data_IF_284503772573
#
_entry.id   IF_284503772573
#
_cell.length_a   1.000
_cell.length_b   1.000
_cell.length_c   1.000
_cell.angle_alpha   90.00
_cell.angle_beta   90.00
_cell.angle_gamma   90.00
#
_symmetry.space_group_name_H-M   'P 1'
#
loop_
_entity.id
_entity.type
_entity.pdbx_description
1 polymer ?
#
# COMPACT_ATOMS: atom_id res chain seq x y z
N UNK A 1 -21.93 -42.41 11.92
CA UNK A 1 -21.18 -41.81 10.66
C UNK A 1 -21.53 -40.32 10.21
N UNK A 2 -22.73 -40.02 10.46
CA UNK A 2 -23.24 -38.28 9.78
C UNK A 2 -22.41 -37.36 11.17
N UNK A 3 -21.40 -38.47 12.39
CA UNK A 3 -21.35 -37.21 12.98
C UNK A 3 -19.68 -36.62 12.73
N UNK A 4 -18.98 -37.35 11.67
CA UNK A 4 -17.95 -37.14 11.30
C UNK A 4 -17.77 -36.28 10.28
N UNK A 5 -18.42 -36.18 9.59
CA UNK A 5 -19.40 -35.33 8.14
C UNK A 5 -19.82 -33.62 9.09
N UNK A 6 -20.77 -33.59 9.83
CA UNK A 6 -21.12 -32.44 10.50
C UNK A 6 -19.92 -31.99 10.79
N UNK A 7 -19.20 -32.76 11.61
CA UNK A 7 -17.92 -32.16 12.21
C UNK A 7 -17.07 -31.32 11.10
N UNK A 8 -16.55 -31.97 9.76
CA UNK A 8 -15.56 -31.87 9.00
C UNK A 8 -16.23 -30.68 8.21
N UNK A 9 -17.63 -30.56 7.82
CA UNK A 9 -18.07 -29.56 7.20
C UNK A 9 -17.77 -28.09 7.62
N UNK A 10 -18.89 -28.12 9.41
CA UNK A 10 -18.67 -27.66 9.74
C UNK A 10 -17.11 -26.40 10.14
N UNK A 11 -16.41 -27.59 10.33
CA UNK A 11 -14.58 -27.05 10.99
C UNK A 11 -14.41 -26.55 9.48
N UNK A 12 -14.34 -26.90 7.88
CA UNK A 12 -13.86 -26.39 6.90
C UNK A 12 -14.70 -24.90 6.41
N UNK A 13 -16.33 -24.79 6.89
CA UNK A 13 -16.91 -23.24 7.12
C UNK A 13 -16.60 -22.33 7.17
N UNK A 14 -16.27 -23.24 8.78
CA UNK A 14 -15.17 -21.90 9.76
C UNK A 14 -13.95 -21.42 9.39
N UNK A 15 -13.16 -22.21 8.79
CA UNK A 15 -11.79 -22.03 8.24
C UNK A 15 -12.09 -20.97 6.74
N UNK A 16 -13.08 -21.43 6.13
CA UNK A 16 -13.36 -20.61 5.09
C UNK A 16 -13.61 -19.45 4.81
N UNK A 17 -14.64 -18.94 6.10
CA UNK A 17 -16.02 -18.27 6.00
C UNK A 17 -15.31 -17.28 7.41
N UNK A 18 -15.01 -17.55 8.12
CA UNK A 18 -14.87 -17.17 9.89
C UNK A 18 -14.23 -15.54 9.84
N UNK A 19 -13.19 -15.16 9.00
CA UNK A 19 -12.40 -14.08 8.72
C UNK A 19 -12.49 -13.38 7.67
N UNK A 20 -12.79 -11.64 8.17
CA UNK A 20 -12.63 -11.19 7.21
C UNK A 20 -12.09 -11.16 5.72
N UNK A 21 -10.53 -11.21 6.11
CA UNK A 21 -10.22 -11.47 5.01
C UNK A 21 -9.37 -13.25 4.99
N UNK A 22 -10.32 -13.80 3.80
CA UNK A 22 -9.57 -15.14 3.74
C UNK A 22 -8.41 -15.69 3.97
N UNK A 23 -8.40 -16.56 4.64
CA UNK A 23 -6.86 -17.24 4.50
C UNK A 23 -6.86 -18.65 3.94
N UNK A 24 -6.23 -19.22 3.34
CA UNK A 24 -6.17 -20.45 2.89
C UNK A 24 -6.32 -21.82 4.38
N UNK A 25 -6.85 -22.95 4.45
CA UNK A 25 -7.55 -23.64 5.12
C UNK A 25 -5.85 -24.15 6.04
N UNK A 26 -4.70 -24.88 4.97
CA UNK A 26 -3.56 -25.02 5.54
C UNK A 26 -2.65 -23.75 6.30
N UNK A 27 -3.35 -22.95 5.80
CA UNK A 27 -2.17 -21.77 6.50
C UNK A 27 -3.23 -21.74 7.57
N UNK A 28 -4.43 -21.31 7.97
CA UNK A 28 -5.22 -21.63 9.32
C UNK A 28 -4.68 -22.51 10.58
N UNK A 29 -4.71 -23.70 10.08
CA UNK A 29 -3.83 -25.14 10.27
C UNK A 29 -2.62 -24.63 11.72
N UNK A 30 -1.88 -23.90 10.22
CA UNK A 30 -0.30 -23.61 10.90
C UNK A 30 -0.67 -22.68 11.72
N UNK A 31 -1.79 -21.72 11.79
CA UNK A 31 -1.99 -20.70 12.73
C UNK A 31 -2.43 -21.46 14.48
N UNK A 32 -3.26 -21.99 13.97
CA UNK A 32 -3.74 -22.65 15.01
C UNK A 32 -2.63 -23.79 15.79
N UNK A 33 -1.90 -24.72 15.19
CA UNK A 33 -0.40 -25.07 15.82
C UNK A 33 0.36 -24.45 16.24
N UNK A 34 0.75 -22.86 15.86
CA UNK A 34 1.78 -21.51 16.37
C UNK A 34 1.37 -21.51 17.76
N UNK A 35 -0.45 -21.28 17.78
CA UNK A 35 -0.81 -20.49 19.09
C UNK A 35 -1.34 -22.13 19.78
N UNK A 36 -0.97 -23.23 19.55
CA UNK A 36 -1.16 -24.20 20.86
C UNK A 36 0.79 -24.27 21.35
N UNK A 37 1.32 -24.21 20.61
CA UNK A 37 2.49 -24.60 20.60
C UNK A 37 3.28 -23.17 21.90
N UNK A 38 2.66 -21.47 21.88
CA UNK A 38 2.46 -20.95 22.73
C UNK A 38 2.30 -20.94 23.67
N UNK A 39 0.88 -21.49 23.74
CA UNK A 39 0.43 -21.60 25.18
C UNK A 39 0.55 -22.86 25.80
N UNK A 40 1.16 -23.71 25.47
CA UNK A 40 2.22 -24.80 25.74
C UNK A 40 3.81 -24.23 26.87
N UNK A 41 4.05 -23.62 25.48
CA UNK A 41 5.68 -23.01 26.61
C UNK A 41 5.61 -22.03 26.80
N UNK A 42 3.80 -21.25 27.61
CA UNK A 42 3.46 -20.28 28.19
C UNK A 42 3.59 -20.59 30.12
N UNK A 43 2.87 -22.07 29.75
CA UNK A 43 2.44 -22.82 30.63
C UNK A 43 4.14 -23.51 31.05
N UNK A 44 4.88 -23.79 30.81
CA UNK A 44 5.94 -24.82 30.73
C UNK A 44 7.11 -23.56 31.55
N UNK A 45 7.10 -22.40 31.00
CA UNK A 45 8.46 -21.67 31.18
C UNK A 45 7.65 -20.52 32.17
N UNK A 46 6.73 -20.13 32.11
CA UNK A 46 5.85 -19.29 33.24
C UNK A 46 6.06 -18.02 32.19
N UNK A 47 6.63 -17.55 30.75
CA UNK A 47 6.41 -16.54 29.83
C UNK A 47 6.46 -16.74 28.60
N UNK A 48 5.69 -15.59 28.16
CA UNK A 48 5.39 -15.87 26.98
C UNK A 48 6.66 -15.84 25.99
N UNK A 49 6.63 -16.95 25.09
CA UNK A 49 7.55 -17.13 24.33
C UNK A 49 7.67 -16.50 23.18
N UNK A 50 8.86 -16.05 22.40
CA UNK A 50 9.51 -15.03 21.12
C UNK A 50 8.94 -15.73 19.89
N UNK A 51 8.65 -15.04 18.76
CA UNK A 51 8.58 -15.45 17.55
C UNK A 51 9.24 -17.01 16.96
N UNK A 52 10.89 -16.02 17.65
CA UNK A 52 11.86 -17.06 17.11
C UNK A 52 11.90 -18.51 18.41
N UNK A 53 11.45 -18.39 19.44
CA UNK A 53 11.48 -19.90 20.49
C UNK A 53 10.44 -20.98 19.88
N UNK A 54 9.33 -19.89 19.16
CA UNK A 54 8.10 -20.50 18.55
C UNK A 54 8.34 -21.23 17.37
N UNK A 55 9.32 -20.60 17.02
CA UNK A 55 10.06 -20.90 15.06
C UNK A 55 10.81 -22.08 15.12
N UNK A 56 11.66 -22.21 16.24
CA UNK A 56 12.88 -22.92 16.72
C UNK A 56 11.95 -24.45 17.00
N UNK A 57 10.97 -24.21 17.88
CA UNK A 57 10.24 -25.22 18.38
C UNK A 57 9.49 -26.25 17.07
N UNK A 58 9.13 -25.25 15.78
CA UNK A 58 7.75 -26.02 15.22
C UNK A 58 8.80 -26.42 13.81
N UNK A 59 10.07 -26.24 14.32
CA UNK A 59 11.05 -26.30 12.54
C UNK A 59 10.54 -25.39 11.76
N UNK A 60 10.25 -24.22 11.89
CA UNK A 60 9.94 -23.00 10.90
C UNK A 60 10.90 -22.09 10.54
N UNK A 61 11.04 -21.31 9.63
CA UNK A 61 11.57 -20.10 9.72
C UNK A 61 11.05 -18.63 10.69
N UNK A 62 11.93 -18.37 11.22
CA UNK A 62 11.09 -17.03 12.30
C UNK A 62 10.33 -16.06 11.12
N UNK A 63 10.60 -15.68 10.14
CA UNK A 63 9.95 -15.16 9.10
C UNK A 63 8.60 -15.15 8.90
N UNK A 64 8.31 -16.78 8.47
CA UNK A 64 7.17 -17.78 8.39
C UNK A 64 6.50 -17.00 10.08
N UNK A 65 6.70 -17.27 11.20
CA UNK A 65 6.06 -17.37 12.52
C UNK A 65 5.48 -16.11 12.74
N UNK A 66 6.73 -14.75 12.14
CA UNK A 66 6.11 -13.89 12.24
C UNK A 66 5.07 -13.50 11.24
N UNK A 67 5.20 -12.71 10.37
CA UNK A 67 4.24 -13.59 9.27
C UNK A 67 2.52 -13.67 9.52
N UNK A 68 2.89 -14.98 10.57
CA UNK A 68 1.65 -15.56 10.53
C UNK A 68 0.68 -14.68 11.45
N UNK A 69 2.06 -14.03 13.24
CA UNK A 69 0.77 -12.80 13.45
C UNK A 69 0.17 -11.80 12.98
N UNK A 70 1.04 -11.50 11.60
CA UNK A 70 0.30 -10.44 10.94
C UNK A 70 -1.19 -10.99 10.47
N UNK A 71 -1.02 -12.02 10.20
CA UNK A 71 -2.67 -12.82 9.55
C UNK A 71 -3.88 -12.78 10.67
N UNK A 72 -3.31 -11.92 11.76
CA UNK A 72 -4.42 -11.93 13.03
C UNK A 72 -5.44 -10.91 12.69
N UNK A 73 -7.01 -11.16 13.14
CA UNK A 73 -7.93 -10.53 12.31
C UNK A 73 -7.99 -9.12 13.04
N UNK A 74 -8.57 -8.13 12.03
CA UNK A 74 -8.63 -7.18 11.94
C UNK A 74 -9.15 -6.49 12.93
N UNK A 75 -8.54 -5.29 13.69
CA UNK A 75 -9.95 -4.72 14.59
C UNK A 75 -10.87 -3.77 13.97
N UNK A 76 -11.98 -3.53 14.76
CA UNK A 76 -12.97 -2.71 14.30
C UNK A 76 -12.51 -1.00 14.15
N UNK A 77 -12.55 -0.07 13.34
CA UNK A 77 -12.19 1.07 13.59
C UNK A 77 -13.32 2.06 13.98
N UNK A 78 -14.75 1.36 14.97
CA UNK A 78 -15.28 1.69 16.07
C UNK A 78 -14.97 1.12 17.33
N UNK A 79 -13.97 0.30 17.78
CA UNK A 79 -13.54 0.30 19.07
C UNK A 79 -13.01 1.20 19.27
N UNK A 80 -13.14 1.53 20.53
CA UNK A 80 -13.01 3.00 21.66
C UNK A 80 -11.69 3.12 22.02
N UNK A 81 -11.02 4.18 21.78
CA UNK A 81 -9.50 4.69 21.80
C UNK A 81 -9.72 5.32 23.05
N UNK A 82 -8.74 4.83 24.23
CA UNK A 82 -8.78 5.48 25.58
C UNK A 82 -9.71 5.19 26.66
N UNK A 83 -9.83 5.48 28.00
CA UNK A 83 -10.81 5.79 29.00
C UNK A 83 -11.91 6.26 28.47
N UNK A 84 -12.02 7.14 27.36
CA UNK A 84 -12.96 7.75 27.08
C UNK A 84 -13.64 7.42 25.91
N UNK A 85 -15.09 7.19 25.94
CA UNK A 85 -16.05 6.55 24.61
C UNK A 85 -16.13 7.05 23.69
N UNK A 86 -15.49 8.55 23.38
CA UNK A 86 -15.79 9.31 22.70
C UNK A 86 -14.80 9.62 21.72
N UNK A 87 -14.27 8.85 21.11
CA UNK A 87 -12.99 8.53 20.25
C UNK A 87 -12.75 6.87 19.70
N UNK A 88 -13.37 7.19 18.59
CA UNK A 88 -12.84 5.64 17.44
C UNK A 88 -11.58 5.69 17.34
N UNK A 89 -11.34 4.41 17.01
CA UNK A 89 -9.97 4.21 16.33
C UNK A 89 -9.89 4.66 14.90
N UNK A 90 -10.91 4.73 14.30
CA UNK A 90 -10.87 4.92 12.97
C UNK A 90 -11.17 7.02 12.97
N UNK A 91 -11.36 7.41 14.06
CA UNK A 91 -11.12 8.89 13.67
C UNK A 91 -9.95 8.98 14.10
N UNK A 92 -8.87 8.77 14.48
CA UNK A 92 -7.72 8.31 14.22
C UNK A 92 -6.80 7.84 13.11
N UNK A 93 -6.97 7.78 12.12
CA UNK A 93 -6.49 7.13 11.15
C UNK A 93 -6.64 8.42 9.57
N UNK A 94 -5.13 9.06 9.95
CA UNK A 94 -5.14 10.21 8.68
C UNK A 94 -5.57 9.20 7.03
N UNK A 95 -6.26 10.21 6.16
CA UNK A 95 -6.22 9.84 5.15
C UNK A 95 -5.04 10.18 4.42
N UNK A 96 -4.33 9.47 3.95
CA UNK A 96 -3.09 9.60 3.24
C UNK A 96 -3.00 10.11 1.82
N UNK A 97 -4.24 9.71 1.28
CA UNK A 97 -4.38 10.00 -0.44
C UNK A 97 -5.04 11.46 -0.78
N UNK A 98 -5.59 12.48 0.41
CA UNK A 98 -5.95 13.41 0.92
C UNK A 98 -5.36 13.99 0.31
N UNK A 99 -5.54 15.19 -0.88
CA UNK A 99 -4.49 16.44 -1.43
C UNK A 99 -4.53 17.31 -0.40
N UNK A 100 -3.08 17.46 -0.11
CA UNK A 100 -2.81 18.89 0.93
C UNK A 100 -3.18 20.10 0.40
N UNK A 101 -3.83 20.69 1.05
CA UNK A 101 -4.37 22.24 0.49
C UNK A 101 -3.10 22.99 -0.15
N UNK A 102 -1.76 22.83 1.10
CA UNK A 102 -0.50 23.48 1.15
C UNK A 102 -0.05 23.16 -0.45
N UNK A 103 0.32 21.81 -0.34
CA UNK A 103 1.27 21.23 -2.03
C UNK A 103 -0.12 21.76 -3.48
N UNK A 104 -1.38 21.57 -3.32
CA UNK A 104 -2.20 22.17 -4.42
C UNK A 104 -2.28 23.32 -4.28
N UNK A 105 -1.59 24.17 -3.14
CA UNK A 105 -1.61 25.91 -3.63
C UNK A 105 -0.48 26.14 -4.52
N UNK A 106 0.68 25.53 -3.54
CA UNK A 106 2.22 25.46 -4.19
C UNK A 106 2.42 24.54 -5.69
N UNK A 107 1.28 23.87 -6.03
CA UNK A 107 1.65 23.38 -7.89
C UNK A 107 1.09 24.57 -8.47
N UNK A 108 -0.44 25.41 -8.32
CA UNK A 108 -0.80 26.30 -8.92
C UNK A 108 -0.32 27.42 -9.15
N UNK A 109 0.68 27.83 -7.89
CA UNK A 109 1.65 28.62 -8.18
C UNK A 109 3.28 28.33 -8.86
N UNK A 110 3.46 26.99 -8.72
CA UNK A 110 4.28 26.92 -9.73
C UNK A 110 4.04 26.68 -11.30
N UNK A 111 2.57 26.22 -11.59
CA UNK A 111 2.50 26.60 -13.07
C UNK A 111 2.10 28.08 -13.48
N UNK A 112 1.76 29.04 -12.65
CA UNK A 112 1.58 30.11 -13.01
C UNK A 112 3.18 30.91 -13.11
N UNK A 113 3.95 30.48 -12.47
CA UNK A 113 5.59 30.94 -12.75
C UNK A 113 6.01 30.23 -14.05
N UNK A 114 5.77 29.06 -14.47
CA UNK A 114 6.29 28.31 -15.12
C UNK A 114 5.48 29.16 -16.62
N UNK A 115 4.28 30.08 -16.83
CA UNK A 115 3.59 30.31 -17.65
C UNK A 115 4.26 31.96 -17.98
N UNK A 116 4.22 32.24 -16.92
CA UNK A 116 5.31 33.49 -16.76
C UNK A 116 6.95 33.57 -17.16
N UNK A 117 7.37 32.75 -17.12
CA UNK A 117 8.87 32.52 -17.52
C UNK A 117 8.34 32.31 -18.86
N UNK A 118 7.70 31.17 -19.60
CA UNK A 118 7.54 30.68 -20.84
C UNK A 118 7.07 31.96 -21.59
N UNK A 119 6.31 33.08 -21.29
CA UNK A 119 5.57 34.05 -21.23
C UNK A 119 7.25 34.94 -22.16
N UNK A 120 8.35 34.69 -21.90
CA UNK A 120 9.24 35.36 -21.85
C UNK A 120 10.00 34.85 -23.34
N UNK A 121 9.89 33.83 -23.30
CA UNK A 121 10.33 33.07 -24.60
C UNK A 121 9.74 33.32 -26.00
N UNK A 122 10.08 33.01 -27.42
CA UNK A 122 10.02 33.11 -27.96
C UNK A 122 8.66 32.43 -28.81
N UNK A 123 8.02 32.59 -29.41
CA UNK A 123 6.61 31.43 -29.83
C UNK A 123 6.47 30.08 -30.54
N UNK A 124 7.55 30.28 -30.72
CA UNK A 124 8.29 28.84 -31.00
C UNK A 124 9.32 28.13 -30.13
N UNK A 125 10.33 28.35 -29.52
CA UNK A 125 11.14 28.19 -28.35
C UNK A 125 9.57 27.86 -27.10
N UNK A 126 8.74 28.11 -27.05
CA UNK A 126 7.70 28.33 -25.84
C UNK A 126 7.28 27.18 -26.42
N UNK A 127 6.68 26.85 -27.75
CA UNK A 127 6.12 25.74 -28.09
C UNK A 127 6.89 24.49 -28.26
N UNK A 128 7.93 24.68 -28.15
CA UNK A 128 9.29 23.60 -28.00
C UNK A 128 9.29 23.24 -26.69
N UNK A 129 9.97 23.86 -25.95
CA UNK A 129 9.37 23.69 -24.46
C UNK A 129 7.94 22.82 -23.61
N UNK A 130 6.72 23.09 -24.25
CA UNK A 130 5.30 22.72 -23.85
C UNK A 130 5.71 21.61 -24.19
N UNK A 131 5.92 21.26 -25.67
CA UNK A 131 5.58 19.47 -25.74
C UNK A 131 6.87 19.18 -25.75
N UNK A 132 8.10 19.18 -25.44
CA UNK A 132 9.01 18.52 -24.67
C UNK A 132 8.74 18.04 -23.32
N UNK A 133 8.20 18.67 -22.54
CA UNK A 133 7.80 18.59 -21.21
C UNK A 133 6.10 18.36 -21.13
N UNK A 134 5.60 18.24 -21.88
CA UNK A 134 4.22 17.97 -21.82
C UNK A 134 3.52 18.91 -21.01
N UNK A 135 4.12 20.13 -20.98
CA UNK A 135 3.23 20.88 -20.12
C UNK A 135 1.32 21.43 -20.50
N UNK A 136 1.47 20.83 -21.34
CA UNK A 136 -0.34 21.09 -21.94
C UNK A 136 -1.15 20.39 -22.26
N UNK A 137 -0.48 18.63 -22.56
CA UNK A 137 -1.39 17.52 -22.81
C UNK A 137 -0.54 16.68 -21.69
N UNK A 138 0.11 17.01 -20.88
CA UNK A 138 0.60 15.67 -19.91
C UNK A 138 1.72 14.91 -20.20
N UNK A 139 1.69 15.20 -21.64
CA UNK A 139 2.20 13.60 -22.68
C UNK A 139 3.88 14.65 -23.10
N UNK A 140 5.04 14.07 -22.57
CA UNK A 140 6.29 14.52 -22.91
C UNK A 140 6.26 14.11 -24.02
N UNK A 141 7.39 14.88 -25.42
CA UNK A 141 7.41 14.42 -26.77
C UNK A 141 8.96 14.45 -27.17
N UNK A 142 9.73 13.44 -27.99
CA UNK A 142 10.75 13.00 -28.18
C UNK A 142 10.89 14.64 -29.26
N UNK A 143 12.56 14.92 -28.99
CA UNK A 143 13.10 15.75 -29.93
C UNK A 143 12.73 15.30 -31.53
N UNK A 144 12.64 14.39 -31.84
CA UNK A 144 12.13 13.88 -33.23
C UNK A 144 10.49 13.92 -33.42
N UNK A 145 10.01 13.62 -32.26
CA UNK A 145 8.78 13.99 -32.50
C UNK A 145 8.39 15.43 -32.76
N UNK A 146 8.85 15.77 -32.02
CA UNK A 146 8.82 17.82 -31.98
C UNK A 146 9.51 18.30 -33.15
N UNK A 147 10.52 17.29 -34.33
CA UNK A 147 11.49 17.75 -35.39
C UNK A 147 10.09 17.35 -36.23
N UNK A 148 9.62 16.11 -36.23
CA UNK A 148 8.49 16.16 -37.11
C UNK A 148 6.98 17.00 -37.29
N UNK A 149 6.54 17.61 -36.24
CA UNK A 149 5.66 18.26 -35.79
C UNK A 149 5.64 19.81 -36.45
N UNK A 150 7.18 20.57 -36.43
CA UNK A 150 7.74 21.75 -36.79
C UNK A 150 8.13 21.29 -38.48
N UNK A 151 8.37 20.17 -38.80
CA UNK A 151 9.25 19.95 -40.40
C UNK A 151 10.57 20.31 -40.30
N UNK A 152 11.37 20.10 -39.33
CA UNK A 152 12.92 20.26 -38.92
C UNK A 152 13.34 18.97 -38.51
N UNK A 153 14.37 19.13 -38.67
CA UNK A 153 15.39 18.21 -38.17
C UNK A 153 15.23 17.99 -36.74
N UNK A 154 15.71 16.82 -36.27
CA UNK A 154 15.98 16.72 -34.23
C UNK A 154 17.32 17.40 -33.72
N UNK A 155 17.98 18.00 -34.95
CA UNK A 155 18.98 18.62 -34.49
C UNK A 155 18.93 20.00 -34.14
N UNK A 156 18.10 20.60 -35.01
CA UNK A 156 17.11 21.85 -34.79
C UNK A 156 16.49 21.92 -33.95
N UNK A 157 15.58 21.21 -33.33
CA UNK A 157 15.05 20.90 -32.37
C UNK A 157 15.87 21.59 -31.24
N UNK A 158 16.98 20.83 -30.68
CA UNK A 158 18.39 20.68 -29.92
C UNK A 158 18.53 22.12 -29.73
N UNK A 159 19.06 23.07 -31.07
CA UNK A 159 19.31 24.09 -30.76
C UNK A 159 18.23 25.12 -30.65
N UNK A 160 17.15 25.06 -30.32
CA UNK A 160 16.14 25.88 -29.97
C UNK A 160 15.51 25.43 -28.54
N UNK A 161 15.55 24.38 -28.18
CA UNK A 161 15.62 23.86 -26.52
C UNK A 161 17.10 24.69 -26.03
#
# INVERSE_FOLDING_TARGET
YATWWIRQAMSRAMADQARTIRVPVHVVELINRVVRVQRRMLQERGYEPSPEEVAAHLDLPHERVRGLRLAQEPVSLHAPVGEEDDVALGDLIEDGDAASPVESAAFLLLREHLEAVLSTLGERERKVVQLRYGLADGRPRTLEEIGRIFGVTRERIRQIE
#
